data_IF_380792591089
#
_entry.id   IF_380792591089
#
_cell.length_a   1.000
_cell.length_b   1.000
_cell.length_c   1.000
_cell.angle_alpha   90.00
_cell.angle_beta   90.00
_cell.angle_gamma   90.00
#
_symmetry.space_group_name_H-M   'P 1'
#
loop_
_entity.id
_entity.type
_entity.pdbx_description
1 polymer ?
#
# COMPACT_ATOMS: atom_id res chain seq x y z
N UNK A 1 -17.77 6.77 15.32
CA UNK A 1 -17.04 6.73 16.39
C UNK A 1 -17.27 4.82 16.54
N UNK A 2 -15.93 4.44 16.69
CA UNK A 2 -16.31 3.06 16.36
C UNK A 2 -16.75 2.25 17.41
N UNK A 3 -17.57 1.26 17.23
CA UNK A 3 -18.02 0.25 18.12
C UNK A 3 -18.03 -1.24 17.25
N UNK A 4 -16.73 -2.22 17.76
CA UNK A 4 -16.70 -3.16 16.79
C UNK A 4 -17.21 -4.39 18.65
N UNK A 5 -18.66 -4.43 19.06
CA UNK A 5 -19.14 -5.23 20.17
C UNK A 5 -19.12 -6.27 19.40
N UNK A 6 -18.68 -7.73 19.92
CA UNK A 6 -19.33 -8.90 19.68
C UNK A 6 -18.50 -9.66 20.90
N UNK A 7 -19.33 -10.41 21.56
CA UNK A 7 -18.58 -10.85 22.90
C UNK A 7 -18.26 -12.13 22.66
N UNK A 8 -16.90 -12.74 23.33
CA UNK A 8 -16.73 -14.25 23.84
C UNK A 8 -16.12 -15.68 22.86
N UNK A 9 -15.22 -15.70 22.16
CA UNK A 9 -14.64 -16.98 22.02
C UNK A 9 -12.95 -16.81 21.71
N UNK A 10 -12.39 -17.55 22.49
CA UNK A 10 -11.02 -17.85 22.58
C UNK A 10 -10.92 -18.15 20.96
N UNK A 11 -10.37 -17.52 20.30
CA UNK A 11 -9.36 -17.54 18.63
C UNK A 11 -8.93 -16.01 18.81
N UNK A 12 -7.62 -15.62 19.41
CA UNK A 12 -7.03 -14.23 18.82
C UNK A 12 -6.39 -14.44 17.10
N UNK A 13 -7.95 -14.41 16.65
CA UNK A 13 -7.80 -14.26 14.87
C UNK A 13 -7.68 -12.56 15.04
N UNK A 14 -6.54 -11.86 15.14
CA UNK A 14 -6.34 -10.45 14.51
C UNK A 14 -7.67 -10.24 13.04
N UNK A 15 -8.19 -9.72 13.97
CA UNK A 15 -9.55 -9.22 12.84
C UNK A 15 -8.87 -8.46 11.82
N UNK A 16 -8.23 -8.57 10.65
CA UNK A 16 -8.14 -7.66 9.81
C UNK A 16 -9.51 -7.50 9.08
N UNK A 17 -9.69 -6.17 9.51
CA UNK A 17 -11.57 -6.08 9.37
C UNK A 17 -11.71 -5.36 8.05
N UNK A 18 -11.41 -6.25 7.04
CA UNK A 18 -11.25 -6.04 5.74
C UNK A 18 -12.81 -5.06 4.95
N UNK A 19 -12.95 -4.11 3.96
CA UNK A 19 -13.67 -3.65 3.87
C UNK A 19 -15.30 -4.15 3.64
N UNK A 20 -16.29 -4.01 3.75
CA UNK A 20 -16.96 -4.40 3.77
C UNK A 20 -17.89 -4.28 2.52
N UNK A 21 -19.01 -4.85 2.02
CA UNK A 21 -20.02 -4.86 0.77
C UNK A 21 -20.83 -3.41 1.14
N UNK A 22 -20.79 -3.47 2.38
CA UNK A 22 -21.90 -1.89 2.43
C UNK A 22 -20.93 -0.80 2.51
N UNK A 23 -19.94 -1.01 3.18
CA UNK A 23 -18.58 0.85 3.40
C UNK A 23 -18.20 1.02 2.08
N UNK A 24 -18.08 -0.29 1.12
CA UNK A 24 -17.84 -0.11 -0.80
C UNK A 24 -18.85 0.74 -1.49
N UNK A 25 -20.05 0.32 -1.06
CA UNK A 25 -20.96 0.85 -2.01
C UNK A 25 -21.25 1.96 -1.12
N UNK A 26 -21.05 2.50 -0.13
CA UNK A 26 -20.99 3.73 0.50
C UNK A 26 -20.25 4.58 0.30
N UNK A 27 -18.56 4.56 0.00
CA UNK A 27 -17.59 4.91 -0.63
C UNK A 27 -17.94 5.08 -2.46
N UNK A 28 -18.63 4.18 -2.99
CA UNK A 28 -18.39 4.09 -4.43
C UNK A 28 -20.10 4.32 -4.62
N UNK A 29 -21.00 4.88 -4.80
CA UNK A 29 -22.12 4.79 -4.98
C UNK A 29 -22.64 4.77 -6.12
N UNK A 30 -21.58 5.41 -7.08
CA UNK A 30 -22.19 5.78 -8.65
C UNK A 30 -21.86 4.12 -9.24
N UNK A 31 -20.93 3.62 -8.54
CA UNK A 31 -20.60 2.51 -9.57
C UNK A 31 -21.95 1.02 -9.66
N UNK A 32 -22.00 0.25 -10.41
CA UNK A 32 -22.91 -0.92 -10.86
C UNK A 32 -22.30 -1.80 -9.59
N UNK A 33 -23.34 -2.29 -8.98
CA UNK A 33 -23.48 -3.34 -7.55
C UNK A 33 -22.46 -4.23 -7.83
N UNK A 34 -22.19 -5.04 -8.60
CA UNK A 34 -21.06 -5.90 -9.11
C UNK A 34 -19.49 -5.43 -8.64
N UNK A 35 -19.89 -4.30 -8.61
CA UNK A 35 -18.07 -3.67 -8.19
C UNK A 35 -18.28 -3.58 -7.42
N UNK A 36 -18.29 -3.39 -6.23
CA UNK A 36 -18.71 -3.80 -4.97
C UNK A 36 -18.35 -4.89 -4.55
N UNK A 37 -19.68 -6.09 -4.94
CA UNK A 37 -19.16 -7.72 -4.87
C UNK A 37 -18.43 -8.01 -5.55
N UNK A 38 -17.59 -7.80 -6.14
CA UNK A 38 -16.23 -8.53 -6.86
C UNK A 38 -14.77 -7.76 -6.24
N UNK A 39 -15.18 -6.74 -5.85
CA UNK A 39 -14.03 -6.30 -5.11
C UNK A 39 -13.37 -6.31 -3.73
N UNK A 40 -14.71 -7.00 -2.52
CA UNK A 40 -14.88 -7.58 -1.54
C UNK A 40 -14.41 -8.94 -1.70
N UNK A 41 -14.23 -9.04 -2.41
CA UNK A 41 -13.74 -10.99 -2.92
C UNK A 41 -12.72 -10.77 -3.18
N UNK A 42 -11.83 -9.88 -2.86
CA UNK A 42 -10.42 -9.39 -3.82
C UNK A 42 -10.25 -10.14 -5.48
N UNK A 43 -11.24 -9.21 -6.00
CA UNK A 43 -11.26 -10.01 -7.56
C UNK A 43 -10.30 -8.45 -7.99
N UNK A 44 -10.22 -7.59 -7.41
CA UNK A 44 -9.61 -6.05 -8.03
C UNK A 44 -7.87 -6.54 -7.79
N UNK A 45 -7.21 -7.73 -7.38
CA UNK A 45 -6.12 -8.05 -6.84
C UNK A 45 -5.01 -8.44 -8.21
N UNK A 46 -3.94 -8.17 -8.33
CA UNK A 46 -3.26 -8.70 -9.38
C UNK A 46 -3.34 -8.51 -10.60
N UNK A 47 -2.48 -9.41 -11.55
CA UNK A 47 -2.72 -9.05 -13.14
C UNK A 47 -3.43 -9.58 -13.84
N UNK A 48 -4.30 -10.82 -13.69
CA UNK A 48 -5.06 -11.22 -14.41
C UNK A 48 -6.23 -10.90 -15.18
N UNK A 49 -6.63 -11.13 -16.47
CA UNK A 49 -7.58 -10.01 -17.23
C UNK A 49 -8.50 -9.86 -16.39
N UNK A 50 -9.35 -10.60 -15.24
CA UNK A 50 -10.61 -10.35 -14.52
C UNK A 50 -10.10 -9.33 -13.98
N UNK A 51 -8.63 -9.19 -12.81
CA UNK A 51 -8.50 -7.98 -12.10
C UNK A 51 -7.96 -6.94 -13.24
N UNK A 52 -7.62 -6.72 -14.18
CA UNK A 52 -7.51 -5.83 -15.18
C UNK A 52 -8.90 -4.88 -15.43
N UNK A 53 -9.40 -6.09 -15.84
CA UNK A 53 -10.49 -5.39 -16.27
C UNK A 53 -11.75 -4.56 -14.91
N UNK A 54 -11.77 -5.05 -13.77
CA UNK A 54 -11.94 -4.81 -13.31
C UNK A 54 -11.47 -3.80 -12.51
N UNK A 55 -10.91 -3.27 -12.59
CA UNK A 55 -9.55 -2.08 -11.87
C UNK A 55 -9.97 -0.99 -13.57
N UNK A 56 -10.26 -1.25 -14.25
CA UNK A 56 -10.64 -0.34 -14.95
C UNK A 56 -12.31 0.21 -15.47
N UNK A 57 -13.09 -1.01 -15.12
CA UNK A 57 -14.49 -0.38 -15.23
C UNK A 57 -14.98 -0.37 -13.93
N UNK A 58 -14.64 -0.91 -12.92
CA UNK A 58 -14.73 -0.71 -11.38
C UNK A 58 -13.48 0.18 -10.57
N UNK A 59 -12.82 1.41 -10.93
CA UNK A 59 -12.41 2.13 -10.71
C UNK A 59 -12.00 2.40 -9.25
N UNK A 60 -13.26 3.13 -8.88
CA UNK A 60 -13.52 3.33 -7.69
C UNK A 60 -13.78 2.06 -6.77
N UNK A 61 -14.35 1.33 -6.46
CA UNK A 61 -13.77 0.10 -5.87
C UNK A 61 -12.81 -0.59 -5.47
N UNK A 62 -12.24 -0.85 -6.90
CA UNK A 62 -10.81 -2.09 -7.10
C UNK A 62 -9.76 -0.26 -6.38
N UNK A 63 -9.99 0.89 -6.11
CA UNK A 63 -9.15 1.83 -5.86
C UNK A 63 -8.89 1.75 -3.93
N UNK A 64 -10.43 1.87 -3.65
CA UNK A 64 -10.58 1.60 -2.28
C UNK A 64 -10.07 0.57 -1.54
N UNK A 65 -10.37 -0.72 -2.41
CA UNK A 65 -9.60 -2.09 -1.68
C UNK A 65 -8.26 -2.00 -1.79
N UNK A 66 -7.60 -0.96 -3.07
CA UNK A 66 -5.91 -0.98 -2.97
C UNK A 66 -5.88 -0.39 -1.76
N UNK A 67 -6.44 0.89 -1.76
CA UNK A 67 -6.16 2.02 -0.30
C UNK A 67 -6.06 1.21 1.06
N UNK A 68 -6.88 0.34 1.33
CA UNK A 68 -7.66 -0.30 2.48
C UNK A 68 -6.21 -0.97 2.76
N UNK A 69 -6.01 -2.07 1.91
CA UNK A 69 -4.93 -3.05 1.62
C UNK A 69 -3.73 -2.50 2.31
N UNK A 70 -2.83 -1.35 1.36
CA UNK A 70 -1.92 -0.40 1.85
C UNK A 70 -1.94 0.08 3.49
N UNK A 71 -3.02 0.94 3.39
CA UNK A 71 -3.34 1.49 4.75
C UNK A 71 -3.27 0.69 5.94
N UNK A 72 -3.65 -0.68 5.75
CA UNK A 72 -3.93 -1.64 7.06
C UNK A 72 -2.78 -1.97 7.08
N UNK A 73 -1.90 -2.14 6.23
CA UNK A 73 -0.20 -2.46 6.59
C UNK A 73 0.52 -1.52 7.17
N UNK A 74 0.46 -0.02 6.87
CA UNK A 74 0.80 1.08 7.22
C UNK A 74 0.33 1.18 8.56
N UNK A 75 -0.77 1.21 9.05
CA UNK A 75 -1.29 0.88 10.69
C UNK A 75 -0.49 0.22 11.21
N UNK A 76 -0.55 -1.17 10.95
CA UNK A 76 0.02 -2.42 11.75
C UNK A 76 1.01 -2.48 12.19
N UNK A 77 2.21 -2.14 10.66
CA UNK A 77 3.66 -2.22 11.32
C UNK A 77 4.38 -1.12 11.48
N UNK A 78 3.88 0.23 10.77
CA UNK A 78 4.40 1.53 11.34
C UNK A 78 4.26 1.78 12.64
N UNK A 79 5.37 2.57 12.87
CA UNK A 79 6.01 3.62 14.44
C UNK A 79 4.67 4.80 14.50
N UNK A 80 5.00 4.75 15.58
CA UNK A 80 3.99 6.36 16.30
C UNK A 80 3.68 7.64 15.14
N UNK A 81 4.72 8.05 14.31
CA UNK A 81 4.88 8.71 13.67
C UNK A 81 4.20 8.52 12.46
N UNK A 82 3.88 7.26 11.68
CA UNK A 82 2.78 6.84 10.64
C UNK A 82 1.65 7.17 10.58
N UNK A 83 1.27 7.50 12.20
CA UNK A 83 -0.54 7.90 11.75
C UNK A 83 -0.50 9.18 10.95
N UNK A 84 0.59 10.42 11.42
CA UNK A 84 0.39 11.83 10.45
C UNK A 84 0.88 11.17 9.01
N UNK A 85 1.42 10.21 8.52
CA UNK A 85 2.04 9.68 7.04
C UNK A 85 1.23 8.95 6.76
N UNK A 86 -0.17 8.35 7.24
CA UNK A 86 -0.92 7.82 6.56
C UNK A 86 -1.46 8.28 5.19
N UNK A 87 -1.71 9.82 5.21
CA UNK A 87 -2.33 10.44 3.99
C UNK A 87 -0.99 10.32 2.75
N UNK A 88 0.14 9.67 3.01
CA UNK A 88 0.68 9.53 2.28
C UNK A 88 1.25 7.48 1.91
N UNK A 89 1.02 7.30 2.95
CA UNK A 89 0.97 5.68 2.54
C UNK A 89 -0.16 5.19 1.93
N UNK A 90 -0.10 5.34 0.64
CA UNK A 90 -1.25 4.64 -0.61
C UNK A 90 -0.59 4.86 -2.18
N UNK A 91 -0.82 3.92 -2.67
CA UNK A 91 -0.75 3.25 -4.23
C UNK A 91 -0.74 5.01 -5.14
N UNK A 92 -1.43 5.68 -5.09
CA UNK A 92 -1.83 7.22 -5.90
C UNK A 92 -1.00 8.49 -5.03
N UNK A 93 -0.46 8.10 -4.16
CA UNK A 93 0.92 9.20 -3.99
C UNK A 93 1.39 9.61 -5.14
N UNK A 94 1.30 11.16 -5.37
CA UNK A 94 1.91 11.75 -6.27
C UNK A 94 3.46 12.29 -6.09
N UNK A 95 4.41 12.54 -6.89
CA UNK A 95 5.86 13.06 -6.50
C UNK A 95 5.48 14.71 -5.98
N UNK A 96 4.28 15.15 -6.36
CA UNK A 96 4.37 16.63 -5.31
C UNK A 96 3.61 16.46 -3.86
N UNK A 97 3.37 15.71 -3.91
CA UNK A 97 3.00 14.90 -2.27
C UNK A 97 4.09 14.54 -1.83
N UNK A 98 4.89 14.20 -2.51
CA UNK A 98 6.28 13.35 -1.75
C UNK A 98 7.33 14.63 -1.66
N UNK A 99 7.17 15.90 -2.56
CA UNK A 99 8.31 16.76 -2.50
C UNK A 99 7.51 18.11 -1.46
N UNK A 100 6.48 17.58 -1.02
CA UNK A 100 5.29 18.66 -0.17
C UNK A 100 6.19 18.67 1.47
N UNK A 101 5.65 19.67 1.94
CA UNK A 101 6.59 19.51 3.72
C UNK A 101 5.69 18.43 4.30
N UNK A 102 4.52 18.09 3.89
CA UNK A 102 4.38 16.44 4.56
C UNK A 102 4.98 15.75 3.81
N UNK A 103 5.47 15.67 2.45
CA UNK A 103 6.42 14.32 2.27
C UNK A 103 8.06 14.30 3.14
N UNK A 104 8.41 16.01 3.14
CA UNK A 104 9.60 16.13 3.84
C UNK A 104 9.44 15.44 5.08
N UNK A 105 8.51 15.82 6.31
CA UNK A 105 8.06 15.68 7.32
C UNK A 105 8.06 13.51 7.54
N UNK A 106 7.62 13.01 6.57
CA UNK A 106 7.34 11.39 6.54
C UNK A 106 8.40 10.71 5.77
N UNK A 107 9.77 11.18 5.57
CA UNK A 107 10.74 10.79 5.03
C UNK A 107 11.39 9.32 5.84
N UNK A 108 11.29 9.61 7.12
CA UNK A 108 11.51 8.40 8.04
C UNK A 108 10.82 7.37 7.95
N UNK A 109 9.59 7.54 7.60
CA UNK A 109 8.02 6.31 7.32
C UNK A 109 8.34 5.95 5.98
N UNK A 110 9.52 6.03 4.76
CA UNK A 110 9.70 5.99 3.87
C UNK A 110 9.98 4.58 3.68
N UNK A 111 10.72 3.42 4.58
CA UNK A 111 10.81 2.40 5.04
C UNK A 111 9.38 1.73 4.96
N UNK A 112 8.71 1.82 5.62
CA UNK A 112 7.75 0.88 5.72
C UNK A 112 6.73 1.47 5.16
N UNK A 113 6.43 2.74 4.09
CA UNK A 113 5.52 2.60 3.06
C UNK A 113 5.64 1.99 2.21
N UNK A 114 7.47 1.66 1.30
CA UNK A 114 7.87 0.83 0.53
C UNK A 114 7.67 -0.42 0.85
N UNK A 115 7.65 -0.61 2.16
CA UNK A 115 7.44 -2.52 2.65
C UNK A 115 5.94 -2.75 2.02
N UNK A 116 5.28 -2.27 2.65
CA UNK A 116 3.38 -2.25 2.66
C UNK A 116 3.15 -2.03 1.46
N UNK A 117 3.48 -1.29 0.56
CA UNK A 117 3.57 -1.13 -1.09
C UNK A 117 3.79 -2.40 -1.78
N UNK A 118 4.69 -3.13 -1.43
CA UNK A 118 5.11 -4.10 -1.95
C UNK A 118 4.32 -5.37 -1.81
N UNK A 119 3.69 -5.37 -0.52
CA UNK A 119 3.32 -6.24 0.49
C UNK A 119 3.95 -7.73 0.43
N UNK A 120 5.36 -7.52 0.68
CA UNK A 120 6.39 -8.25 1.07
C UNK A 120 6.61 -9.19 -0.17
N UNK A 121 6.08 -8.44 -1.30
CA UNK A 121 6.87 -9.36 -2.33
C UNK A 121 7.76 -8.51 -3.81
N UNK A 122 8.69 -9.56 -4.17
CA UNK A 122 9.26 -8.59 -4.46
C UNK A 122 8.99 -8.75 -6.44
N UNK A 123 9.16 -7.21 -6.91
CA UNK A 123 8.38 -7.49 -8.00
C UNK A 123 9.78 -6.39 -8.92
N UNK A 124 10.99 -7.25 -8.55
CA UNK A 124 12.11 -6.60 -9.19
C UNK A 124 11.79 -6.82 -10.85
N UNK A 125 11.80 -8.04 -11.28
CA UNK A 125 11.07 -9.00 -12.83
C UNK A 125 10.01 -7.65 -13.40
N UNK A 126 9.59 -7.31 -12.87
CA UNK A 126 8.03 -6.64 -13.19
C UNK A 126 9.02 -5.10 -13.77
N UNK A 127 9.79 -4.04 -12.45
CA UNK A 127 10.03 -3.65 -12.81
C UNK A 127 11.52 -2.91 -14.15
N UNK A 128 12.20 -3.87 -13.86
CA UNK A 128 13.42 -4.30 -15.06
C UNK A 128 12.74 -4.37 -16.29
N UNK A 129 11.88 -4.84 -16.37
CA UNK A 129 10.77 -5.34 -18.11
C UNK A 129 10.24 -3.73 -18.21
N UNK A 130 9.87 -2.93 -17.17
CA UNK A 130 9.30 -1.76 -17.26
C UNK A 130 10.42 -0.65 -17.21
N UNK A 131 11.89 -0.82 -17.06
CA UNK A 131 12.60 -0.06 -17.56
C UNK A 131 13.30 0.79 -16.12
N UNK A 132 12.64 0.38 -14.69
CA UNK A 132 13.09 1.18 -13.81
C UNK A 132 14.74 0.59 -14.04
N UNK A 133 15.64 1.90 -13.02
CA UNK A 133 17.44 1.74 -13.10
C UNK A 133 17.54 0.40 -11.94
N UNK A 134 18.53 0.30 -11.93
CA UNK A 134 18.87 -0.76 -10.80
C UNK A 134 19.14 -0.14 -9.61
N UNK A 135 19.43 1.12 -9.43
CA UNK A 135 19.03 1.74 -8.22
C UNK A 135 18.07 2.02 -7.51
N UNK A 136 16.72 2.06 -7.84
CA UNK A 136 15.88 2.16 -7.60
C UNK A 136 14.93 1.00 -7.85
N UNK A 137 15.19 -0.35 -7.84
CA UNK A 137 14.48 -1.30 -7.77
C UNK A 137 14.34 -2.19 -6.27
N UNK A 138 15.41 -1.07 -5.10
CA UNK A 138 14.76 -1.48 -3.76
C UNK A 138 13.06 -1.46 -3.26
N UNK A 139 12.71 -0.35 -4.49
CA UNK A 139 11.05 0.14 -4.46
C UNK A 139 10.83 -1.04 -4.35
N UNK A 140 11.07 -1.51 -5.74
CA UNK A 140 10.12 -2.58 -6.58
C UNK A 140 10.05 -4.47 -5.19
N UNK A 141 11.15 -4.36 -4.50
CA UNK A 141 10.97 -5.14 -3.74
C UNK A 141 10.53 -4.78 -2.33
N UNK A 142 10.55 -3.15 -1.67
CA UNK A 142 9.78 -3.17 -1.04
C UNK A 142 11.10 -2.78 0.67
N UNK A 143 12.11 -2.73 -0.02
CA UNK A 143 13.28 -2.89 1.20
C UNK A 143 14.15 -1.43 0.48
N UNK A 144 13.51 0.14 1.29
CA UNK A 144 14.55 1.03 0.89
C UNK A 144 14.52 1.42 2.13
N UNK A 145 16.06 1.36 2.64
CA UNK A 145 16.23 1.48 3.91
C UNK A 145 16.49 2.97 3.70
N UNK A 146 15.97 3.94 5.01
CA UNK A 146 15.79 5.37 5.44
C UNK A 146 15.97 6.11 6.52
N UNK A 147 17.76 5.81 6.69
CA UNK A 147 18.57 5.53 8.49
C UNK A 147 18.63 7.02 8.35
N UNK A 148 18.76 7.64 7.63
CA UNK A 148 19.09 9.47 7.46
C UNK A 148 18.59 10.07 6.41
N UNK A 149 18.87 11.69 6.64
CA UNK A 149 17.85 12.66 5.35
C UNK A 149 18.69 12.44 4.38
N UNK A 150 20.18 12.04 4.29
CA UNK A 150 20.70 11.89 3.23
C UNK A 150 20.30 10.85 2.15
N UNK A 151 19.42 9.72 2.31
CA UNK A 151 19.02 9.00 1.66
C UNK A 151 17.81 8.91 0.78
N UNK A 152 17.44 10.25 0.87
CA UNK A 152 16.42 10.86 0.02
C UNK A 152 16.82 11.13 -1.26
N UNK A 153 18.39 11.79 -1.30
CA UNK A 153 18.77 12.31 -2.54
C UNK A 153 19.48 11.41 -3.24
N UNK A 154 19.85 10.41 -2.76
CA UNK A 154 19.97 8.50 -3.33
C UNK A 154 18.44 8.40 -3.87
N UNK A 155 17.31 9.12 -3.31
CA UNK A 155 16.23 8.11 -4.09
C UNK A 155 15.26 9.31 -4.75
N UNK A 156 16.16 10.03 -5.26
CA UNK A 156 15.53 11.18 -6.02
C UNK A 156 15.39 10.80 -7.68
N UNK A 157 16.67 10.24 -8.25
CA UNK A 157 16.15 9.58 -9.26
C UNK A 157 14.80 8.85 -10.05
N UNK A 158 14.78 8.03 -8.28
CA UNK A 158 13.67 7.27 -8.59
C UNK A 158 12.04 7.86 -8.80
N UNK A 159 11.63 9.19 -8.48
CA UNK A 159 10.51 9.79 -8.59
C UNK A 159 9.95 9.62 -10.10
N UNK A 160 10.62 9.59 -11.10
CA UNK A 160 10.65 9.38 -12.55
C UNK A 160 10.12 8.14 -12.85
N UNK A 161 10.30 7.19 -11.81
CA UNK A 161 9.97 5.39 -11.82
C UNK A 161 9.05 5.36 -11.04
N UNK A 162 8.36 6.02 -10.21
CA UNK A 162 7.43 6.07 -9.38
C UNK A 162 6.42 5.29 -9.62
N UNK A 163 5.42 5.68 -11.30
CA UNK A 163 4.02 5.36 -11.98
C UNK A 163 4.25 4.08 -12.38
N UNK A 164 5.21 3.69 -12.80
CA UNK A 164 6.08 1.85 -12.90
C UNK A 164 6.32 1.20 -11.94
N UNK A 165 6.57 1.65 -11.00
CA UNK A 165 7.30 1.21 -9.36
C UNK A 165 5.82 1.02 -9.06
N UNK A 166 4.66 1.40 -8.65
CA UNK A 166 3.55 1.51 -8.37
C UNK A 166 2.67 0.29 -9.06
N UNK A 167 2.49 0.85 -9.91
CA UNK A 167 1.82 -0.14 -10.74
C UNK A 167 2.64 -1.56 -10.59
N UNK A 168 4.04 -2.16 -10.83
CA UNK A 168 4.08 -3.42 -10.56
C UNK A 168 3.98 -3.83 -8.80
N UNK A 169 4.11 -3.10 -8.28
CA UNK A 169 3.56 -3.05 -6.79
C UNK A 169 2.11 -3.69 -6.74
N UNK A 170 1.18 -2.80 -7.32
CA UNK A 170 -0.37 -2.96 -7.56
C UNK A 170 -0.66 -4.39 -8.33
N UNK A 171 0.35 -5.00 -9.32
CA UNK A 171 0.03 -5.80 -10.28
C UNK A 171 0.96 -7.57 -9.33
N UNK A 172 2.16 -7.35 -8.43
CA UNK A 172 1.83 -8.21 -7.62
C UNK A 172 1.10 -8.27 -6.28
N UNK A 173 0.00 -7.91 -6.28
CA UNK A 173 -0.81 -8.20 -5.09
C UNK A 173 -1.66 -8.64 -5.22
N UNK A 174 -2.37 -9.69 -3.81
CA UNK A 174 -3.05 -11.09 -3.87
C UNK A 174 -4.35 -10.29 -3.17
N UNK A 175 -5.21 -11.40 -2.83
CA UNK A 175 -6.42 -10.81 -2.03
C UNK A 175 -6.16 -11.30 -0.91
N UNK A 176 -5.27 -12.57 -0.14
CA UNK A 176 -4.78 -12.50 0.64
C UNK A 176 -3.70 -11.14 1.12
N UNK A 177 -3.62 -10.89 2.39
CA UNK A 177 -2.22 -10.14 2.83
C UNK A 177 -1.24 -11.10 2.78
N UNK A 178 -0.06 -10.22 2.69
CA UNK A 178 1.42 -11.01 3.19
C UNK A 178 2.80 -10.48 3.77
N UNK A 179 2.42 -9.50 3.84
CA UNK A 179 2.94 -8.20 5.47
C UNK A 179 3.06 -9.21 6.66
N UNK A 180 4.17 -9.02 7.61
CA UNK A 180 4.06 -9.39 8.32
C UNK A 180 3.79 -8.72 9.48
N UNK A 181 3.27 -8.98 10.40
CA UNK A 181 2.71 -7.78 11.06
C UNK A 181 3.70 -7.53 12.23
N UNK A 182 4.55 -8.67 12.36
CA UNK A 182 5.86 -8.32 13.42
C UNK A 182 7.13 -7.90 12.60
N UNK A 183 6.86 -7.31 11.60
CA UNK A 183 7.76 -6.57 10.69
C UNK A 183 8.05 -5.00 11.50
N UNK A 184 9.83 -4.62 11.40
CA UNK A 184 10.20 -3.41 11.58
C UNK A 184 11.41 -3.04 10.69
N UNK A 185 11.07 -1.71 10.58
CA UNK A 185 12.20 -1.29 9.38
C UNK A 185 13.46 -1.89 10.46
N UNK A 186 14.41 -1.58 9.53
CA UNK A 186 16.33 -2.11 9.80
C UNK A 186 16.72 -0.63 10.20
N UNK A 187 15.73 0.83 10.40
CA UNK A 187 16.75 2.12 10.83
C UNK A 187 16.02 2.16 11.82
N UNK A 188 16.67 2.57 13.17
CA UNK A 188 16.28 3.12 14.37
C UNK A 188 15.53 4.71 14.21
N UNK A 189 15.77 5.26 13.12
CA UNK A 189 14.78 6.62 13.08
C UNK A 189 13.30 6.77 12.73
N UNK A 190 12.52 5.52 12.60
CA UNK A 190 11.66 5.41 12.64
C UNK A 190 10.80 5.85 13.93
N UNK A 191 11.45 5.65 15.41
CA UNK A 191 10.66 6.00 16.70
C UNK A 191 10.99 4.46 17.54
N UNK A 192 12.23 3.86 17.47
CA UNK A 192 12.20 3.17 19.02
C UNK A 192 12.65 3.90 19.72
#
# INVERSE_FOLDING_TARGET
MLYCLSILLLIVSTVFCSLTLRELKALCPDEKQICSAKAVKGDCFGSSLRATVLQKECKCSCDAVHHDRIQKCCRAVGEQEMKFCLPLCRYNTSNEELGSTLGLKCLSQLSTWAYCASDATDQTSCCKKRGVIQECLSFCKGDVPTCDTQAIFDYQPCTQHMKAIMQCQKEGLSAKPRYDPDWSSACEWEGK
#
